data_IF_929100190536
#
_entry.id   IF_929100190536
#
_cell.length_a   1.000
_cell.length_b   1.000
_cell.length_c   1.000
_cell.angle_alpha   90.00
_cell.angle_beta   90.00
_cell.angle_gamma   90.00
#
_symmetry.space_group_name_H-M   'P 1'
#
loop_
_entity.id
_entity.type
_entity.pdbx_description
1 polymer ?
#
# COMPACT_ATOMS: atom_id res chain seq x y z
N UNK A 1 16.59 8.19 -5.50
CA UNK A 1 15.23 9.34 -5.71
C UNK A 1 14.03 8.50 -6.29
N UNK A 2 13.05 8.31 -5.85
CA UNK A 2 12.03 7.40 -6.32
C UNK A 2 10.87 8.08 -7.03
N UNK A 3 10.66 8.10 -8.14
CA UNK A 3 9.62 9.16 -8.82
C UNK A 3 8.38 8.40 -8.89
N UNK A 4 6.87 8.64 -8.07
CA UNK A 4 6.24 8.11 -7.73
C UNK A 4 5.15 8.77 -8.74
N UNK A 5 4.34 8.08 -9.35
CA UNK A 5 3.42 8.42 -10.79
C UNK A 5 2.06 8.76 -9.71
N UNK A 6 1.37 9.86 -10.55
CA UNK A 6 0.62 10.86 -9.64
C UNK A 6 -1.06 10.46 -8.87
N UNK A 7 -1.56 8.87 -9.21
CA UNK A 7 -2.46 8.51 -8.63
C UNK A 7 -2.63 8.01 -7.03
N UNK A 8 -1.28 7.69 -6.61
CA UNK A 8 -1.21 7.18 -5.37
C UNK A 8 0.25 7.53 -4.76
N UNK A 9 1.07 8.49 -5.44
CA UNK A 9 2.16 8.75 -4.49
C UNK A 9 2.94 10.30 -4.79
N UNK A 10 2.02 10.71 -3.74
CA UNK A 10 3.04 12.13 -3.73
C UNK A 10 4.11 12.02 -3.06
N UNK A 11 5.26 12.90 -2.82
CA UNK A 11 6.55 12.60 -2.14
C UNK A 11 6.34 12.40 -0.34
N UNK A 12 7.03 11.67 -0.19
CA UNK A 12 6.65 11.52 1.65
C UNK A 12 6.80 13.00 2.23
N UNK A 13 5.51 13.59 2.56
CA UNK A 13 5.75 15.33 2.75
C UNK A 13 4.36 14.89 4.03
N UNK A 14 5.13 15.66 5.06
CA UNK A 14 3.94 16.35 5.92
C UNK A 14 2.43 16.15 5.80
N UNK A 15 1.89 15.31 6.29
CA UNK A 15 0.55 15.68 6.74
C UNK A 15 -0.34 16.58 6.07
N UNK A 16 -0.30 17.50 5.36
CA UNK A 16 -0.94 18.52 4.67
C UNK A 16 -1.76 18.54 3.89
N UNK A 17 -3.22 18.87 4.47
CA UNK A 17 -4.25 18.51 2.92
C UNK A 17 -4.52 18.86 1.33
N UNK A 18 -3.48 19.10 0.73
CA UNK A 18 -3.45 19.33 -0.62
C UNK A 18 -1.88 19.58 -1.36
N UNK A 19 -1.35 18.79 -1.32
CA UNK A 19 -0.17 18.78 -2.31
C UNK A 19 -0.13 17.17 -2.89
N UNK A 20 -0.77 16.49 -3.30
CA UNK A 20 -0.66 15.60 -4.35
C UNK A 20 -2.07 15.25 -5.11
N UNK A 21 -3.40 15.98 -5.02
CA UNK A 21 -4.50 15.89 -5.90
C UNK A 21 -5.21 14.88 -5.04
N UNK A 22 -6.18 14.77 -4.48
CA UNK A 22 -7.33 14.21 -3.72
C UNK A 22 -7.12 13.03 -4.35
N UNK A 23 -6.63 11.75 -3.99
CA UNK A 23 -6.75 10.29 -3.40
C UNK A 23 -7.34 10.40 -1.96
N UNK A 24 -8.66 10.59 -2.06
CA UNK A 24 -9.20 10.68 -0.23
C UNK A 24 -8.76 9.33 0.08
N UNK A 25 -8.85 7.98 -0.80
CA UNK A 25 -8.82 6.66 -0.52
C UNK A 25 -7.86 6.17 0.14
N UNK A 26 -6.75 6.77 0.23
CA UNK A 26 -5.33 6.66 0.62
C UNK A 26 -5.20 7.40 2.01
N UNK A 27 -4.75 8.58 1.59
CA UNK A 27 -4.49 9.29 2.37
C UNK A 27 -5.58 9.76 4.37
N UNK A 28 -6.46 10.44 3.74
CA UNK A 28 -7.68 10.50 4.60
C UNK A 28 -8.39 9.36 5.20
N UNK A 29 -8.41 8.12 4.33
CA UNK A 29 -9.36 6.81 4.30
C UNK A 29 -8.80 6.03 5.08
N UNK A 30 -7.86 5.38 4.53
CA UNK A 30 -6.73 4.43 5.40
C UNK A 30 -6.15 4.94 6.06
N UNK A 31 -4.90 5.78 5.81
CA UNK A 31 -4.18 5.93 6.85
C UNK A 31 -4.85 7.52 8.15
N UNK A 32 -5.85 8.34 7.89
CA UNK A 32 -6.77 8.60 8.98
C UNK A 32 -7.46 7.50 9.71
N UNK A 33 -7.76 6.54 8.98
CA UNK A 33 -8.58 5.46 9.96
C UNK A 33 -7.14 4.55 10.65
N UNK A 34 -6.58 4.45 9.99
CA UNK A 34 -5.31 3.52 10.67
C UNK A 34 -4.56 4.72 11.92
N UNK A 35 -4.82 5.96 12.00
CA UNK A 35 -4.05 7.25 12.89
C UNK A 35 -5.18 7.32 14.38
N UNK A 36 -6.30 7.17 13.40
CA UNK A 36 -8.02 7.49 14.31
C UNK A 36 -7.73 6.00 14.97
N UNK A 37 -7.61 5.00 14.50
CA UNK A 37 -7.82 3.41 15.69
C UNK A 37 -6.54 3.24 16.36
N UNK A 38 -5.58 4.21 16.66
CA UNK A 38 -4.40 4.28 17.41
C UNK A 38 -3.59 2.90 16.79
N UNK A 39 -3.34 2.33 15.31
CA UNK A 39 -2.62 1.33 15.25
C UNK A 39 -1.37 2.07 13.77
N UNK A 40 -0.88 2.83 14.10
CA UNK A 40 0.25 3.63 13.95
C UNK A 40 1.65 2.58 14.27
N UNK A 41 1.55 2.28 15.31
CA UNK A 41 2.67 1.30 15.68
C UNK A 41 2.62 0.26 15.02
N UNK A 42 1.94 -0.46 14.22
CA UNK A 42 2.13 -1.67 13.07
C UNK A 42 2.38 -1.01 11.56
N UNK A 43 2.53 -0.03 11.50
CA UNK A 43 2.83 0.17 10.10
C UNK A 43 4.55 0.65 10.55
N UNK A 44 4.97 -0.63 10.49
CA UNK A 44 6.44 -0.97 10.49
C UNK A 44 6.81 -0.31 9.13
N UNK A 45 8.46 -0.62 9.35
CA UNK A 45 9.15 -0.43 7.51
C UNK A 45 8.48 0.30 6.68
N UNK A 46 7.49 1.40 7.09
CA UNK A 46 7.52 1.77 6.14
C UNK A 46 6.43 1.56 5.10
N UNK A 47 6.35 2.80 4.03
CA UNK A 47 4.85 2.62 3.15
C UNK A 47 5.41 2.95 1.68
N UNK A 48 5.55 1.90 0.61
CA UNK A 48 6.06 1.97 -0.53
C UNK A 48 5.08 1.85 -1.42
N UNK A 49 5.00 2.69 -2.68
CA UNK A 49 3.58 3.06 -3.59
C UNK A 49 4.38 2.63 -5.27
N UNK A 50 3.68 3.91 -5.78
CA UNK A 50 4.60 3.29 -7.18
C UNK A 50 5.92 3.36 -7.81
N UNK A 51 5.83 1.94 -8.87
CA UNK A 51 7.32 1.59 -9.18
C UNK A 51 7.12 1.14 -10.09
N UNK A 52 7.85 1.59 -11.48
CA UNK A 52 7.24 1.37 -12.80
C UNK A 52 8.59 0.31 -13.58
N UNK A 53 7.97 -0.78 -13.00
CA UNK A 53 8.81 -1.81 -13.06
C UNK A 53 7.78 -2.87 -13.61
N UNK A 54 8.18 -4.52 -14.12
CA UNK A 54 7.52 -5.57 -14.31
C UNK A 54 7.31 -6.10 -13.06
N UNK A 55 6.85 -7.35 -12.30
CA UNK A 55 6.54 -8.20 -11.42
C UNK A 55 8.58 -8.90 -11.48
N UNK A 56 8.20 -9.30 -10.25
CA UNK A 56 9.55 -10.29 -9.87
C UNK A 56 9.89 -11.44 -10.93
N UNK A 57 11.02 -11.73 -11.96
CA UNK A 57 10.96 -12.72 -12.45
C UNK A 57 9.88 -13.06 -13.73
N UNK A 58 9.27 -12.13 -14.31
CA UNK A 58 7.87 -12.19 -14.99
C UNK A 58 8.16 -10.55 -15.86
N UNK A 59 7.81 -11.37 -17.16
CA UNK A 59 7.36 -9.53 -18.21
C UNK A 59 6.03 -8.71 -18.04
N UNK A 60 5.76 -9.19 -17.64
CA UNK A 60 4.12 -8.70 -16.86
C UNK A 60 4.23 -7.78 -16.05
N UNK A 61 3.51 -6.60 -16.17
CA UNK A 61 3.84 -5.29 -15.72
C UNK A 61 3.25 -5.38 -13.93
N UNK A 62 3.42 -4.64 -13.11
CA UNK A 62 3.08 -5.21 -11.58
C UNK A 62 2.02 -4.03 -11.42
N UNK A 63 1.03 -4.12 -10.30
CA UNK A 63 0.21 -3.36 -10.23
C UNK A 63 1.03 -1.71 -9.42
N UNK A 64 2.14 -2.13 -9.00
CA UNK A 64 2.70 -0.92 -8.18
C UNK A 64 2.95 0.21 -10.34
N UNK A 65 3.46 -0.12 -11.02
CA UNK A 65 3.30 0.44 -12.39
C UNK A 65 2.41 0.67 -12.63
N UNK A 66 1.06 0.51 -12.22
CA UNK A 66 0.12 1.34 -12.20
C UNK A 66 -0.60 2.17 -11.22
N UNK A 67 0.37 2.54 -10.33
CA UNK A 67 0.23 3.37 -9.18
C UNK A 67 -1.31 2.93 -8.65
N UNK A 68 -1.56 1.34 -8.49
CA UNK A 68 -3.15 0.85 -7.89
C UNK A 68 -2.58 0.33 -6.59
N UNK A 69 -0.89 0.02 -6.31
CA UNK A 69 -0.76 -0.71 -5.19
C UNK A 69 0.04 -0.24 -4.06
N UNK A 70 0.35 -0.82 -2.83
CA UNK A 70 1.15 0.25 -1.96
C UNK A 70 1.26 -1.16 -1.19
N UNK A 71 2.66 -1.26 -0.47
CA UNK A 71 3.35 -2.37 0.01
C UNK A 71 3.54 -1.41 1.64
N UNK A 72 3.05 -1.94 2.81
CA UNK A 72 3.56 -1.78 3.92
C UNK A 72 3.89 -3.00 4.85
N UNK A 73 4.98 -2.12 5.88
CA UNK A 73 5.86 -3.42 6.49
C UNK A 73 6.49 -4.33 5.74
N UNK A 74 7.24 -3.78 4.60
CA UNK A 74 7.86 -4.82 4.07
C UNK A 74 9.17 -5.87 4.55
N UNK A 75 9.49 -5.16 5.80
CA UNK A 75 10.30 -5.80 6.29
C UNK A 75 10.07 -7.19 7.03
N UNK A 76 8.65 -6.92 7.83
CA UNK A 76 7.76 -8.01 8.59
C UNK A 76 7.13 -8.52 7.83
N UNK A 77 6.43 -8.64 7.19
CA UNK A 77 5.51 -8.98 6.27
C UNK A 77 5.74 -8.91 4.63
N UNK A 78 7.40 -9.38 4.30
CA UNK A 78 8.21 -9.48 3.26
C UNK A 78 7.03 -10.13 2.14
N UNK A 79 7.20 -9.80 0.97
CA UNK A 79 6.75 -10.69 -0.41
C UNK A 79 7.04 -12.50 -0.24
N UNK A 80 5.79 -13.59 -0.51
CA UNK A 80 6.35 -14.71 -0.36
C UNK A 80 5.99 -15.46 0.86
N UNK A 81 5.27 -14.64 2.15
CA UNK A 81 5.21 -15.21 3.01
C UNK A 81 3.52 -15.32 3.04
N UNK A 82 3.22 -16.39 3.33
CA UNK A 82 1.35 -16.79 3.58
C UNK A 82 0.75 -16.50 4.91
N UNK A 83 1.50 -15.61 5.84
CA UNK A 83 0.77 -14.87 7.06
C UNK A 83 1.63 -13.45 7.51
N UNK A 84 0.32 -12.88 8.12
CA UNK A 84 1.19 -11.57 8.57
C UNK A 84 1.32 -11.14 10.05
N UNK A 85 2.08 -11.14 10.39
CA UNK A 85 2.85 -10.86 11.93
C UNK A 85 1.98 -9.21 12.39
N UNK A 86 2.02 -8.29 10.80
CA UNK A 86 1.84 -6.16 11.69
C UNK A 86 0.78 -6.08 10.66
N UNK A 87 0.52 -5.88 9.83
CA UNK A 87 -0.08 -5.79 8.71
C UNK A 87 -1.79 -6.24 8.79
N UNK A 88 -1.97 -7.60 9.18
CA UNK A 88 -3.48 -7.74 9.70
C UNK A 88 -3.88 -6.79 11.04
N UNK A 89 -3.30 -6.47 11.40
CA UNK A 89 -3.88 -4.97 12.64
C UNK A 89 -4.35 -3.84 11.99
N UNK A 90 -4.24 -3.52 10.85
CA UNK A 90 -4.79 -2.48 9.72
C UNK A 90 -4.85 -3.40 8.28
N UNK A 91 -5.34 -4.47 8.27
CA UNK A 91 -5.83 -4.69 6.76
C UNK A 91 -7.16 -4.60 7.02
N UNK A 92 -8.18 -4.60 7.98
CA UNK A 92 -9.63 -4.32 7.78
C UNK A 92 -9.89 -2.99 7.57
N UNK A 93 -9.32 -1.76 7.35
CA UNK A 93 -9.02 -0.60 7.08
C UNK A 93 -9.22 -0.57 5.70
N UNK A 94 -7.83 -0.94 5.30
CA UNK A 94 -7.77 -1.27 3.95
C UNK A 94 -8.58 -2.09 2.69
N UNK A 95 -9.31 -3.15 3.42
CA UNK A 95 -10.46 -3.96 2.89
C UNK A 95 -11.60 -2.82 2.87
N UNK A 96 -12.34 -2.04 3.85
CA UNK A 96 -13.16 -1.15 4.27
C UNK A 96 -13.41 -0.40 2.99
N UNK A 97 -12.01 -0.13 2.70
CA UNK A 97 -11.80 1.11 1.44
C UNK A 97 -11.41 0.24 -0.08
N UNK A 98 -12.19 -0.74 -0.22
CA UNK A 98 -12.20 -1.37 -1.00
C UNK A 98 -10.80 -2.07 -1.88
N UNK A 99 -10.10 -2.45 -0.85
CA UNK A 99 -7.86 -2.73 -1.28
C UNK A 99 -8.45 -4.10 -1.13
N UNK A 100 -7.78 -4.55 -2.09
CA UNK A 100 -7.58 -6.58 -1.86
C UNK A 100 -5.95 -6.52 -1.43
N UNK A 101 -6.11 -7.22 -0.12
CA UNK A 101 -5.19 -8.03 0.44
C UNK A 101 -4.36 -9.18 -0.29
N UNK A 102 -2.80 -8.59 -0.47
CA UNK A 102 -1.56 -9.68 -1.15
C UNK A 102 -1.76 -10.74 0.02
N UNK A 103 -2.35 -11.51 1.10
CA UNK A 103 -2.32 -12.37 2.30
C UNK A 103 -3.15 -13.23 1.12
N UNK A 104 -3.74 -13.11 0.67
CA UNK A 104 -4.71 -14.14 -0.60
C UNK A 104 -3.62 -14.86 -1.24
N UNK A 105 -2.56 -13.97 -1.90
CA UNK A 105 -1.55 -14.46 -2.94
C UNK A 105 0.08 -14.72 -2.36
N UNK A 106 0.04 -15.22 -0.50
CA UNK A 106 1.19 -14.87 -0.11
C UNK A 106 1.97 -13.92 -0.25
N UNK A 107 1.78 -12.47 -0.21
CA UNK A 107 2.02 -11.25 -0.03
C UNK A 107 1.43 -10.10 1.16
N UNK A 108 1.84 -10.24 2.02
CA UNK A 108 1.00 -9.71 2.97
C UNK A 108 1.72 -8.39 3.12
N UNK A 109 2.56 -7.87 2.41
CA UNK A 109 2.94 -6.31 2.40
C UNK A 109 2.28 -5.78 1.37
N UNK A 110 1.61 -6.74 0.33
CA UNK A 110 0.71 -5.81 -0.45
C UNK A 110 -0.61 -5.53 -0.57
N UNK A 111 -0.80 -4.20 -0.85
CA UNK A 111 -2.31 -4.11 -1.26
C UNK A 111 -2.25 -3.77 -2.59
N UNK A 112 -3.84 -4.19 -2.98
CA UNK A 112 -4.19 -3.26 -4.11
C UNK A 112 -6.06 -3.45 -4.64
N UNK A 113 -5.75 -1.98 -5.29
CA UNK A 113 -7.41 -1.86 -5.41
C UNK A 113 -8.17 -3.00 -6.47
N UNK A 114 -7.45 -3.73 -7.91
CA UNK A 114 -7.72 -4.06 -8.49
C UNK A 114 -6.92 -5.43 -9.05
N UNK A 115 -7.90 -6.59 -9.18
CA UNK A 115 -6.69 -7.58 -9.40
C UNK A 115 -6.75 -7.94 -10.84
N UNK A 116 -7.82 -7.38 -11.89
CA UNK A 116 -7.74 -7.93 -13.08
C UNK A 116 -7.42 -6.91 -14.18
N UNK A 117 -6.03 -6.23 -14.12
CA UNK A 117 -5.40 -5.43 -14.63
C UNK A 117 -4.15 -5.63 -16.17
#
# INVERSE_FOLDING_TARGET
MVQLHRKLGGRPTAMVSDKGGRSTNLDNDVYGHIQNAHLQPYVEHGIYGYACRAKRNSNEWSTHAFGIAIDVSSAEDYMGKCTSTVNKRHAPIWQNHNWYWGLAFCDPMHFQYATNY
#
